data_IF_116962557458
#
_entry.id   IF_116962557458
#
_cell.length_a   1.000
_cell.length_b   1.000
_cell.length_c   1.000
_cell.angle_alpha   90.00
_cell.angle_beta   90.00
_cell.angle_gamma   90.00
#
_symmetry.space_group_name_H-M   'P 1'
#
loop_
_entity.id
_entity.type
_entity.pdbx_description
1 polymer ?
#
# COMPACT_ATOMS: atom_id res chain seq x y z
N UNK A 1 13.33 0.44 55.50
CA UNK A 1 14.06 0.11 54.37
C UNK A 1 13.43 -0.66 53.51
N UNK A 2 12.83 -1.76 53.66
CA UNK A 2 12.67 -2.40 52.85
C UNK A 2 10.86 -2.59 51.74
N UNK A 3 10.37 -1.48 52.23
CA UNK A 3 9.41 -0.53 51.46
C UNK A 3 9.45 0.09 50.56
N UNK A 4 11.07 0.93 50.14
CA UNK A 4 11.00 1.69 48.92
C UNK A 4 11.74 0.88 48.17
N UNK A 5 12.36 -0.32 48.54
CA UNK A 5 13.25 -1.02 46.98
C UNK A 5 11.68 -1.68 46.22
N UNK A 6 10.32 -2.08 46.83
CA UNK A 6 9.10 -1.94 45.81
C UNK A 6 8.91 -0.66 44.90
N UNK A 7 8.97 0.06 45.31
CA UNK A 7 8.48 1.63 44.46
C UNK A 7 9.68 1.70 43.21
N UNK A 8 10.84 1.49 43.54
CA UNK A 8 11.79 1.61 42.27
C UNK A 8 11.82 0.55 41.26
N UNK A 9 11.29 -0.66 41.51
CA UNK A 9 10.98 -1.74 40.36
C UNK A 9 9.77 -1.63 39.87
N UNK A 10 9.15 -0.75 40.02
CA UNK A 10 7.82 -0.32 39.77
C UNK A 10 7.92 0.71 38.88
N UNK A 11 8.87 2.16 39.25
CA UNK A 11 8.85 2.94 37.93
C UNK A 11 10.09 2.30 36.67
N UNK A 12 10.97 1.22 36.55
CA UNK A 12 11.51 0.72 35.93
C UNK A 12 11.00 0.02 34.48
N UNK A 13 9.32 -0.17 35.20
CA UNK A 13 8.66 -0.60 33.61
C UNK A 13 7.88 0.39 32.55
N UNK A 14 8.19 1.26 32.80
CA UNK A 14 7.85 2.83 32.04
C UNK A 14 8.31 3.02 30.94
N UNK A 15 9.83 2.55 30.51
CA UNK A 15 10.60 2.75 29.39
C UNK A 15 9.83 1.55 27.87
N UNK A 16 8.96 1.29 27.89
CA UNK A 16 8.05 0.62 26.81
C UNK A 16 7.87 1.63 25.91
N UNK A 17 8.58 2.43 25.17
CA UNK A 17 8.70 3.13 24.47
C UNK A 17 7.25 3.12 23.32
N UNK A 18 6.25 3.62 22.68
CA UNK A 18 5.30 3.87 22.26
C UNK A 18 5.50 3.36 20.20
N UNK A 19 5.52 1.81 20.52
CA UNK A 19 4.91 1.91 19.35
C UNK A 19 3.83 1.61 19.11
N UNK A 20 2.47 2.94 18.81
CA UNK A 20 1.53 2.51 18.91
C UNK A 20 1.48 2.27 17.20
N UNK A 21 0.59 1.70 16.67
CA UNK A 21 0.02 1.59 15.62
C UNK A 21 -0.22 3.11 14.75
N UNK A 22 -0.13 3.54 13.58
CA UNK A 22 -0.19 4.39 12.70
C UNK A 22 -2.02 4.01 12.41
N UNK A 23 -2.94 5.04 13.21
CA UNK A 23 -3.91 4.86 13.39
C UNK A 23 -4.45 5.50 11.62
N UNK A 24 -3.98 6.77 11.46
CA UNK A 24 -4.50 7.25 9.61
C UNK A 24 -3.03 8.43 9.10
N UNK A 25 -2.49 7.85 8.34
CA UNK A 25 -1.96 8.49 7.70
C UNK A 25 -2.27 10.26 7.54
N UNK A 26 -1.29 11.58 7.38
CA UNK A 26 -1.53 12.82 7.13
C UNK A 26 -2.10 12.85 5.88
N UNK A 27 -3.28 13.73 5.93
CA UNK A 27 -3.88 14.04 4.50
C UNK A 27 -3.04 15.25 3.89
N UNK A 28 -2.20 15.39 4.78
CA UNK A 28 -0.68 16.30 3.61
C UNK A 28 0.14 15.60 3.14
N UNK A 29 0.12 15.88 1.90
CA UNK A 29 1.02 15.16 0.73
C UNK A 29 2.50 14.71 0.92
N UNK A 30 2.45 15.75 1.86
CA UNK A 30 4.22 15.78 2.17
C UNK A 30 4.72 15.21 3.53
N UNK A 31 3.81 15.35 4.52
CA UNK A 31 3.40 14.55 5.58
C UNK A 31 3.56 13.11 5.30
N UNK A 32 2.74 12.54 4.46
CA UNK A 32 2.31 10.91 4.25
C UNK A 32 3.13 10.42 3.34
N UNK A 33 4.06 11.05 2.57
CA UNK A 33 5.15 10.45 1.89
C UNK A 33 6.28 9.86 3.13
N UNK A 34 6.40 11.01 4.29
CA UNK A 34 7.30 10.77 5.35
C UNK A 34 6.98 9.67 6.29
N UNK A 35 5.82 9.69 6.37
CA UNK A 35 5.29 8.79 7.08
C UNK A 35 5.09 7.23 6.76
N UNK A 36 4.40 7.04 5.66
CA UNK A 36 4.87 5.79 4.86
C UNK A 36 6.14 5.28 4.68
N UNK A 37 6.96 5.83 4.36
CA UNK A 37 8.86 5.80 4.50
C UNK A 37 9.38 5.31 5.52
N UNK A 38 8.48 5.88 6.74
CA UNK A 38 9.13 5.74 8.14
C UNK A 38 8.45 4.60 8.26
N UNK A 39 6.88 4.32 8.30
CA UNK A 39 6.59 2.80 8.11
C UNK A 39 6.83 1.48 7.69
N UNK A 40 7.66 1.40 6.55
CA UNK A 40 8.23 0.76 5.58
C UNK A 40 9.84 0.14 6.49
N UNK A 41 10.63 1.22 6.68
CA UNK A 41 11.46 1.58 7.49
C UNK A 41 11.90 0.77 8.61
N UNK A 42 11.18 0.89 9.40
CA UNK A 42 10.54 0.13 10.81
C UNK A 42 10.61 -1.48 10.67
N UNK A 43 10.30 -1.96 9.90
CA UNK A 43 10.45 -3.17 8.95
C UNK A 43 11.11 -3.79 8.52
N UNK A 44 11.50 -2.62 7.38
CA UNK A 44 13.03 -2.80 6.70
C UNK A 44 13.38 -1.86 6.06
N UNK A 45 14.67 -1.57 7.21
CA UNK A 45 15.28 -0.07 6.10
C UNK A 45 16.01 -0.29 5.38
N UNK A 46 16.26 -1.47 4.69
CA UNK A 46 16.77 -1.17 3.10
C UNK A 46 15.52 -1.21 1.67
N UNK A 47 14.96 -1.53 2.22
CA UNK A 47 12.95 -2.01 1.30
C UNK A 47 12.60 -0.47 1.46
N UNK A 48 12.36 0.20 2.66
CA UNK A 48 12.15 1.45 2.77
C UNK A 48 12.60 2.69 2.14
N UNK A 49 14.13 2.64 2.10
CA UNK A 49 14.48 3.56 1.45
C UNK A 49 14.63 3.25 -0.22
N UNK A 50 14.74 1.66 -0.70
CA UNK A 50 14.35 1.74 -1.83
C UNK A 50 13.09 1.98 -2.84
N UNK A 51 11.89 2.07 -1.57
CA UNK A 51 10.72 2.54 -2.21
C UNK A 51 10.53 3.60 -2.36
N UNK A 52 11.45 4.39 -1.53
CA UNK A 52 10.99 5.81 -1.43
C UNK A 52 11.83 6.58 -2.22
N UNK A 53 13.02 5.89 -2.19
CA UNK A 53 13.83 6.65 -3.75
C UNK A 53 13.50 6.93 -5.01
N UNK A 54 12.47 5.18 -4.90
CA UNK A 54 11.95 4.96 -6.04
C UNK A 54 10.44 6.08 -6.49
N UNK A 55 9.79 6.27 -5.25
CA UNK A 55 8.24 7.20 -5.51
C UNK A 55 8.41 8.27 -5.11
N UNK A 56 9.70 8.91 -4.73
CA UNK A 56 9.31 10.32 -4.48
C UNK A 56 9.57 11.32 -5.81
N UNK A 57 10.44 11.12 -6.76
CA UNK A 57 10.51 11.48 -7.85
C UNK A 57 9.22 11.96 -8.32
N UNK A 58 8.18 10.24 -8.63
CA UNK A 58 6.89 10.54 -9.44
C UNK A 58 6.28 11.12 -8.14
N UNK A 59 6.04 11.46 -7.32
CA UNK A 59 4.90 12.24 -6.28
C UNK A 59 5.78 13.78 -6.28
N UNK A 60 6.69 13.93 -6.12
CA UNK A 60 6.99 15.61 -6.58
C UNK A 60 7.15 16.12 -7.81
N UNK A 61 6.92 15.50 -8.81
CA UNK A 61 6.82 15.67 -10.08
C UNK A 61 5.40 15.88 -10.39
N UNK A 62 4.79 15.63 -11.58
CA UNK A 62 3.92 16.05 -12.48
C UNK A 62 3.02 14.44 -12.64
N UNK A 63 3.68 13.34 -12.63
CA UNK A 63 2.95 12.22 -12.51
C UNK A 63 1.61 12.26 -11.47
N UNK A 64 1.71 12.08 -10.48
CA UNK A 64 0.70 12.46 -9.18
C UNK A 64 0.12 13.52 -8.82
N UNK A 65 -0.68 13.97 -9.66
CA UNK A 65 -1.20 15.15 -9.22
C UNK A 65 -2.05 15.53 -7.97
N UNK A 66 -2.46 16.69 -7.28
CA UNK A 66 -3.25 16.72 -5.60
C UNK A 66 -4.09 15.68 -5.93
N UNK A 67 -5.28 15.53 -7.00
CA UNK A 67 -6.17 14.53 -6.50
C UNK A 67 -5.82 13.34 -6.64
N UNK A 68 -4.57 12.71 -7.30
CA UNK A 68 -4.08 11.70 -7.21
C UNK A 68 -3.65 10.80 -6.02
N UNK A 69 -2.60 12.07 -5.27
CA UNK A 69 -2.22 12.21 -4.26
C UNK A 69 -3.29 11.80 -2.91
N UNK A 70 -4.20 12.72 -3.20
CA UNK A 70 -5.44 12.35 -2.44
C UNK A 70 -6.10 11.12 -1.98
N UNK A 71 -6.50 10.56 -3.39
CA UNK A 71 -6.60 9.08 -3.77
C UNK A 71 -6.00 7.88 -3.31
N UNK A 72 -4.56 8.04 -2.98
CA UNK A 72 -3.45 7.31 -2.88
C UNK A 72 -3.84 7.09 -1.25
N UNK A 73 -3.52 9.09 -0.95
CA UNK A 73 -3.52 8.87 0.68
C UNK A 73 -5.19 7.78 1.26
N UNK A 74 -6.53 8.56 0.49
CA UNK A 74 -7.75 7.28 0.96
C UNK A 74 -7.74 6.14 1.23
N UNK A 75 -7.10 5.73 0.05
CA UNK A 75 -7.13 4.03 0.01
C UNK A 75 -5.81 3.38 1.00
N UNK A 76 -4.50 4.03 1.27
CA UNK A 76 -3.61 3.85 2.17
C UNK A 76 -4.37 4.09 3.83
N UNK A 77 -5.35 5.20 3.97
CA UNK A 77 -5.84 4.91 5.28
C UNK A 77 -7.24 3.73 5.22
N UNK A 78 -7.65 3.25 4.03
CA UNK A 78 -8.67 2.21 3.73
C UNK A 78 -7.99 0.91 4.30
N UNK A 79 -6.68 0.76 3.67
CA UNK A 79 -5.87 -0.05 4.26
C UNK A 79 -5.60 -0.21 5.60
N UNK A 80 -5.14 0.86 5.95
CA UNK A 80 -4.68 0.55 7.81
C UNK A 80 -6.31 0.31 8.58
N UNK A 81 -6.96 0.61 7.91
CA UNK A 81 -8.26 0.02 8.58
C UNK A 81 -8.77 -1.60 8.63
N UNK A 82 -7.78 -2.20 7.46
CA UNK A 82 -8.18 -3.24 7.48
C UNK A 82 -6.82 -3.99 7.70
N UNK A 83 -6.25 -3.49 8.88
CA UNK A 83 -4.96 -3.72 9.26
C UNK A 83 -3.94 -4.12 8.86
N UNK A 84 -3.84 -3.76 7.14
CA UNK A 84 -2.66 -3.95 6.41
C UNK A 84 -1.52 -3.41 6.83
N UNK A 85 -0.53 -4.13 7.56
CA UNK A 85 0.79 -4.38 7.73
C UNK A 85 1.97 -3.65 7.04
N UNK A 86 3.21 -3.11 6.89
CA UNK A 86 3.97 -2.17 6.35
C UNK A 86 4.39 -2.91 5.13
N UNK A 87 5.12 -4.60 5.51
CA UNK A 87 5.38 -5.48 4.71
C UNK A 87 4.01 -7.02 4.53
N UNK A 88 3.51 -7.39 3.86
CA UNK A 88 4.13 -7.61 2.80
C UNK A 88 3.24 -6.03 1.62
N UNK A 89 2.06 -5.87 3.03
CA UNK A 89 0.92 -4.74 1.30
C UNK A 89 1.22 -3.44 1.35
N UNK A 90 1.97 -2.53 2.55
CA UNK A 90 2.20 -1.62 1.94
C UNK A 90 3.37 -1.40 0.98
N UNK A 91 4.18 -2.24 1.18
CA UNK A 91 5.75 -2.52 0.21
C UNK A 91 4.71 -2.92 -1.65
N UNK A 92 3.78 -3.89 -1.18
CA UNK A 92 3.04 -3.90 -1.98
C UNK A 92 2.20 -2.95 -3.15
N UNK A 93 1.66 -2.63 -2.56
CA UNK A 93 0.79 -1.41 -2.64
C UNK A 93 1.63 -0.18 -3.89
N UNK A 94 3.05 0.15 -2.24
CA UNK A 94 3.72 1.32 -3.19
C UNK A 94 4.54 0.51 -5.20
N UNK A 95 4.50 -0.97 -4.88
CA UNK A 95 5.51 -1.34 -6.00
C UNK A 95 4.43 -1.38 -7.28
N UNK A 96 2.96 -1.30 -6.74
CA UNK A 96 1.58 -1.43 -7.98
C UNK A 96 1.78 0.22 -8.57
N UNK A 97 2.05 1.22 -7.74
CA UNK A 97 2.29 2.61 -7.83
C UNK A 97 3.47 2.97 -8.85
N UNK A 98 4.32 2.23 -8.52
CA UNK A 98 5.99 2.11 -9.55
C UNK A 98 5.31 1.61 -11.04
N UNK A 99 4.90 0.75 -11.07
CA UNK A 99 4.56 0.25 -11.96
C UNK A 99 4.03 0.63 -13.19
N UNK A 100 2.57 0.99 -12.28
CA UNK A 100 1.54 2.18 -13.42
C UNK A 100 2.18 3.13 -13.83
N UNK A 101 3.35 3.69 -13.34
CA UNK A 101 3.95 4.84 -13.64
C UNK A 101 5.23 4.51 -15.03
N UNK A 102 5.98 3.28 -14.70
CA UNK A 102 6.86 2.61 -15.40
C UNK A 102 6.61 2.23 -17.01
N UNK A 103 5.13 1.95 -16.86
CA UNK A 103 4.39 1.40 -17.96
C UNK A 103 4.07 2.33 -19.22
N UNK A 104 3.73 3.34 -18.63
CA UNK A 104 2.81 4.40 -18.99
C UNK A 104 1.59 3.65 -19.55
N UNK A 105 0.90 3.21 -18.72
CA UNK A 105 -0.71 3.16 -18.25
C UNK A 105 -1.19 4.49 -18.48
N UNK A 106 -2.65 4.29 -19.23
CA UNK A 106 -3.17 5.42 -18.81
C UNK A 106 -3.56 5.97 -17.70
N UNK A 107 -3.37 7.37 -17.18
CA UNK A 107 -4.26 7.82 -16.13
C UNK A 107 -5.38 7.19 -15.57
N UNK A 108 -6.39 7.13 -16.51
CA UNK A 108 -7.49 6.29 -16.53
C UNK A 108 -7.44 4.76 -15.97
N UNK A 109 -6.38 3.99 -16.49
CA UNK A 109 -5.98 2.51 -16.11
C UNK A 109 -5.75 2.44 -14.16
N UNK A 110 -4.91 3.44 -13.51
CA UNK A 110 -4.51 3.95 -12.12
C UNK A 110 -5.85 4.18 -11.53
N UNK A 111 -6.28 5.21 -11.84
CA UNK A 111 -7.44 5.48 -11.47
C UNK A 111 -8.89 4.59 -11.05
N UNK A 112 -9.07 3.80 -12.19
CA UNK A 112 -9.92 2.34 -12.16
C UNK A 112 -9.63 1.45 -11.32
N UNK A 113 -7.99 1.22 -11.28
CA UNK A 113 -7.36 0.38 -10.30
C UNK A 113 -7.64 0.85 -8.79
N UNK A 114 -7.23 2.10 -8.53
CA UNK A 114 -7.45 2.84 -6.74
C UNK A 114 -8.96 2.84 -6.61
N UNK A 115 -9.95 2.54 -7.43
CA UNK A 115 -11.86 2.41 -7.44
C UNK A 115 -11.44 1.09 -7.00
N UNK A 116 -11.42 -0.20 -7.70
CA UNK A 116 -11.31 -1.19 -7.18
C UNK A 116 -10.74 -1.86 -5.91
N UNK A 117 -9.54 -1.22 -5.35
CA UNK A 117 -9.29 -1.58 -4.11
C UNK A 117 -9.37 -0.94 -3.05
N UNK A 118 -9.79 0.48 -3.24
CA UNK A 118 -10.93 0.93 -2.56
C UNK A 118 -12.55 0.30 -2.37
N UNK A 119 -12.86 0.16 -3.00
CA UNK A 119 -14.20 -0.68 -2.93
C UNK A 119 -13.98 -2.43 -1.97
N UNK A 120 -13.18 -3.00 -2.37
CA UNK A 120 -13.02 -3.74 -1.43
C UNK A 120 -12.09 -3.52 -0.34
N UNK A 121 -11.19 -2.62 -0.11
CA UNK A 121 -11.00 -2.33 0.88
C UNK A 121 -12.49 -1.94 1.90
N UNK A 122 -13.31 -1.61 1.25
CA UNK A 122 -14.34 -0.58 2.25
C UNK A 122 -15.74 -2.06 2.40
N UNK A 123 -15.54 -2.63 1.37
CA UNK A 123 -16.42 -3.89 1.59
C UNK A 123 -16.81 -4.64 2.88
N UNK A 124 -16.90 -5.19 3.94
CA UNK A 124 -17.26 -5.48 5.26
C UNK A 124 -16.73 -6.98 5.14
N UNK A 125 -17.23 -7.76 3.97
CA UNK A 125 -16.83 -9.00 3.96
C UNK A 125 -15.29 -9.28 3.42
N UNK A 126 -14.89 -8.69 2.94
CA UNK A 126 -13.55 -8.81 2.42
C UNK A 126 -12.60 -9.05 3.80
N UNK A 127 -11.77 -9.76 3.34
CA UNK A 127 -10.46 -10.21 4.04
C UNK A 127 -9.41 -9.43 3.83
N UNK A 128 -8.19 -9.48 4.91
CA UNK A 128 -7.34 -8.85 4.03
C UNK A 128 -6.20 -9.64 3.56
N UNK A 129 -6.62 -10.82 3.08
CA UNK A 129 -6.01 -12.24 2.44
C UNK A 129 -6.89 -12.27 1.07
N UNK A 130 -7.87 -11.85 1.07
CA UNK A 130 -8.72 -11.21 -0.39
C UNK A 130 -8.19 -9.57 -0.94
N UNK A 131 -7.64 -8.96 -0.10
CA UNK A 131 -7.05 -7.74 -0.77
C UNK A 131 -5.25 -7.79 -1.16
N UNK A 132 -4.97 -8.87 -0.77
CA UNK A 132 -3.66 -8.99 -1.02
C UNK A 132 -3.66 -10.28 -2.18
N UNK A 133 -4.30 -11.21 -2.56
CA UNK A 133 -4.69 -11.96 -3.47
C UNK A 133 -5.01 -10.72 -5.01
N UNK A 134 -5.59 -10.03 -4.66
CA UNK A 134 -5.85 -8.88 -5.72
C UNK A 134 -4.97 -7.87 -5.54
N UNK A 135 -4.01 -7.11 -4.67
CA UNK A 135 -2.78 -6.59 -5.24
C UNK A 135 -2.10 -7.63 -5.90
N UNK A 136 -1.50 -8.71 -5.49
CA UNK A 136 -0.69 -9.34 -6.44
C UNK A 136 -0.78 -9.89 -7.69
N UNK A 137 -2.67 -10.20 -7.86
CA UNK A 137 -2.88 -10.25 -9.34
C UNK A 137 -2.95 -9.22 -10.52
N UNK A 138 -2.81 -7.67 -9.73
CA UNK A 138 -2.45 -6.49 -10.42
C UNK A 138 -0.72 -6.34 -10.61
N UNK A 139 -0.40 -6.54 -9.48
CA UNK A 139 1.07 -6.50 -10.04
C UNK A 139 1.85 -7.61 -10.88
N UNK A 140 1.39 -9.31 -10.41
CA UNK A 140 1.64 -9.86 -11.49
C UNK A 140 0.99 -9.44 -13.09
N UNK A 141 -0.23 -8.90 -13.61
CA UNK A 141 -0.46 -8.61 -14.76
C UNK A 141 0.62 -7.17 -14.96
N UNK A 142 0.71 -6.22 -14.57
CA UNK A 142 1.54 -4.64 -14.60
C UNK A 142 2.83 -5.57 -14.84
N UNK A 143 3.01 -6.49 -14.31
CA UNK A 143 4.76 -7.14 -14.86
C UNK A 143 5.12 -7.74 -15.88
N UNK A 144 3.85 -9.26 -15.74
CA UNK A 144 4.25 -10.05 -16.51
C UNK A 144 2.74 -10.49 -17.46
N UNK A 145 2.29 -9.35 -17.55
CA UNK A 145 0.88 -9.65 -18.52
C UNK A 145 0.28 -11.04 -17.95
N UNK A 146 0.23 -11.56 -16.52
CA UNK A 146 -0.91 -12.51 -16.00
C UNK A 146 -2.16 -12.09 -15.71
N UNK A 147 -3.14 -12.67 -16.77
CA UNK A 147 -4.57 -12.47 -16.40
C UNK A 147 -4.95 -13.30 -15.22
N UNK A 148 -4.23 -14.45 -14.97
CA UNK A 148 -4.26 -15.58 -13.72
C UNK A 148 -2.91 -16.61 -13.82
N UNK A 149 -2.77 -16.55 -12.67
CA UNK A 149 -1.86 -17.57 -12.44
C UNK A 149 -1.96 -18.56 -11.08
N UNK A 150 -1.88 -19.78 -11.59
CA UNK A 150 -1.82 -20.93 -10.45
C UNK A 150 -0.26 -21.43 -10.34
N UNK A 151 0.01 -22.74 -9.71
CA UNK A 151 1.50 -23.32 -9.70
C UNK A 151 1.24 -24.24 -10.85
N UNK A 152 0.27 -24.57 -11.93
CA UNK A 152 0.42 -25.39 -12.54
C UNK A 152 0.08 -24.69 -14.10
N UNK A 153 -0.80 -23.35 -14.05
CA UNK A 153 -1.04 -22.70 -15.00
C UNK A 153 -1.40 -21.19 -15.13
N UNK A 154 -0.71 -21.09 -16.15
CA UNK A 154 -0.73 -19.31 -16.18
C UNK A 154 -1.09 -18.64 -17.88
N UNK A 155 -2.59 -17.87 -17.44
CA UNK A 155 -2.97 -17.05 -18.97
C UNK A 155 -2.34 -15.84 -18.81
N UNK A 156 -1.81 -15.53 -19.65
CA UNK A 156 -1.33 -14.56 -20.21
C UNK A 156 -1.48 -13.97 -21.79
N UNK A 157 -1.83 -12.36 -21.56
CA UNK A 157 -2.11 -11.95 -22.89
C UNK A 157 -0.95 -11.72 -23.33
N UNK A 158 -0.97 -11.62 -24.69
CA UNK A 158 0.04 -10.45 -25.73
C UNK A 158 -0.35 -9.43 -26.21
N UNK A 159 -1.67 -8.59 -26.09
CA UNK A 159 -1.83 -7.65 -26.55
C UNK A 159 -2.03 -6.53 -25.11
N UNK A 160 -1.04 -4.91 -25.70
CA UNK A 160 -0.10 -4.75 -24.81
C UNK A 160 -1.64 -3.48 -24.05
N UNK A 161 -3.00 -3.56 -25.36
CA UNK A 161 -3.77 -2.30 -25.30
C UNK A 161 -4.45 -2.78 -24.08
N UNK A 162 -4.65 -3.55 -23.33
CA UNK A 162 -5.42 -3.40 -22.24
C UNK A 162 -6.05 -2.30 -21.23
N UNK A 163 -7.16 -2.26 -20.99
CA UNK A 163 -8.09 -0.96 -20.25
C UNK A 163 -8.12 -1.61 -18.88
N UNK A 164 -7.92 -0.75 -18.05
CA UNK A 164 -8.75 -1.62 -16.27
C UNK A 164 -10.15 -0.28 -16.52
N UNK A 165 -10.68 -1.33 -15.77
CA UNK A 165 -12.58 -0.68 -16.25
C UNK A 165 -12.82 -1.33 -14.86
N UNK A 166 -13.57 -0.28 -13.36
CA UNK A 166 -14.39 -1.23 -12.31
C UNK A 166 -16.01 -1.05 -12.88
N UNK A 167 -16.46 -2.35 -12.86
CA UNK A 167 -17.49 -2.20 -13.27
C UNK A 167 -18.63 -2.14 -11.87
N UNK A 168 -17.53 -1.40 -10.34
CA UNK A 168 -18.65 -1.57 -9.64
C UNK A 168 -18.85 -2.55 -8.30
N UNK A 169 -18.39 -3.69 -8.82
CA UNK A 169 -17.78 -4.93 -7.85
C UNK A 169 -16.30 -5.81 -8.23
N UNK A 170 -15.96 -5.36 -9.24
CA UNK A 170 -14.45 -6.33 -9.38
C UNK A 170 -13.79 -5.16 -10.90
N UNK A 171 -12.19 -5.31 -10.64
CA UNK A 171 -11.44 -5.24 -11.82
C UNK A 171 -11.96 -5.99 -12.44
N UNK A 172 -11.83 -5.58 -13.90
CA UNK A 172 -11.92 -6.04 -15.38
C UNK A 172 -10.54 -5.74 -15.75
N UNK A 173 -9.90 -6.41 -16.70
CA UNK A 173 -8.38 -5.95 -17.76
C UNK A 173 -8.38 -6.71 -18.87
#
# INVERSE_FOLDING_TARGET
MKKFVFLVVFAAFGLVLNAQPLKSFSDKPEEYIVQLKEMIEAKDKKVGKEIYEAILPLWNGSYFNNSDKTSIISVSNELLQKRALPMPHFEEFERILLEFAKQNYSKNDFLEYLKGLSFLCRKKTATLNSIDNYMDNILNYLQKRYLSKTTTVKWKTRSSDSKFIFDGEQLLI
#
